data_IF_046168523652
#
_entry.id   IF_046168523652
#
_cell.length_a   1.000
_cell.length_b   1.000
_cell.length_c   1.000
_cell.angle_alpha   90.00
_cell.angle_beta   90.00
_cell.angle_gamma   90.00
#
_symmetry.space_group_name_H-M   'P 1'
#
loop_
_entity.id
_entity.type
_entity.pdbx_description
1 polymer ?
#
# COMPACT_ATOMS: atom_id res chain seq x y z
N UNK A 1 26.56 -1.89 -9.36
CA UNK A 1 26.41 -2.38 -10.77
C UNK A 1 24.65 -2.92 -10.69
N UNK A 2 24.13 -3.68 -11.53
CA UNK A 2 22.66 -4.06 -12.55
C UNK A 2 23.32 -5.16 -12.41
N UNK A 3 22.84 -6.37 -12.26
CA UNK A 3 23.15 -7.41 -12.18
C UNK A 3 23.08 -7.63 -14.25
N UNK A 4 22.23 -6.92 -14.74
CA UNK A 4 21.89 -6.37 -16.61
C UNK A 4 23.81 -6.39 -16.37
N UNK A 5 24.15 -5.31 -15.91
CA UNK A 5 25.58 -4.81 -16.52
C UNK A 5 26.67 -5.35 -16.03
N UNK A 6 26.45 -6.74 -14.89
CA UNK A 6 27.92 -7.36 -14.66
C UNK A 6 27.78 -8.77 -15.51
N UNK A 7 26.52 -8.98 -16.30
CA UNK A 7 26.00 -9.87 -17.32
C UNK A 7 26.97 -9.66 -18.40
N UNK A 8 27.73 -8.42 -18.80
CA UNK A 8 28.89 -8.36 -19.57
C UNK A 8 30.02 -9.48 -18.94
N UNK A 9 30.14 -9.67 -18.29
CA UNK A 9 31.01 -10.04 -17.96
C UNK A 9 31.48 -11.91 -17.81
N UNK A 10 29.43 -12.35 -17.88
CA UNK A 10 29.29 -14.00 -18.42
C UNK A 10 30.62 -14.45 -19.04
N UNK A 11 30.92 -14.07 -20.34
CA UNK A 11 32.16 -14.82 -21.27
C UNK A 11 33.02 -15.30 -20.16
N UNK A 12 33.65 -14.68 -19.04
CA UNK A 12 34.69 -15.28 -18.56
C UNK A 12 34.34 -16.06 -17.31
N UNK A 13 35.26 -17.40 -17.75
CA UNK A 13 34.59 -18.63 -16.64
C UNK A 13 36.44 -18.14 -15.75
N UNK A 14 36.04 -18.51 -14.35
CA UNK A 14 36.89 -19.38 -13.50
C UNK A 14 36.24 -20.67 -12.81
N UNK A 15 37.03 -22.00 -13.18
CA UNK A 15 37.09 -22.81 -12.79
C UNK A 15 38.22 -23.85 -12.00
N UNK A 16 38.10 -24.19 -10.79
CA UNK A 16 38.90 -24.81 -10.21
C UNK A 16 38.94 -26.75 -10.02
N UNK A 17 40.14 -26.86 -11.16
CA UNK A 17 39.47 -28.34 -10.88
C UNK A 17 40.48 -29.33 -10.01
N UNK A 18 39.84 -29.31 -8.69
CA UNK A 18 40.65 -30.49 -7.91
C UNK A 18 40.49 -32.12 -7.97
N UNK A 19 41.24 -32.71 -8.15
CA UNK A 19 41.48 -33.96 -8.12
C UNK A 19 41.33 -34.77 -6.59
N UNK A 20 40.10 -35.47 -6.62
CA UNK A 20 40.38 -36.71 -5.54
C UNK A 20 40.73 -37.54 -6.11
N UNK A 21 42.34 -38.27 -5.78
CA UNK A 21 42.26 -39.82 -6.65
C UNK A 21 42.35 -40.65 -5.57
N UNK A 22 41.10 -40.85 -5.25
CA UNK A 22 40.19 -41.93 -4.45
C UNK A 22 39.71 -42.87 -5.51
N UNK A 23 40.26 -43.74 -6.25
CA UNK A 23 39.92 -44.89 -6.38
C UNK A 23 40.59 -45.49 -8.14
N UNK A 24 42.20 -45.62 -7.73
CA UNK A 24 42.69 -46.76 -8.32
C UNK A 24 43.86 -47.67 -7.58
N UNK A 25 43.78 -48.91 -7.15
CA UNK A 25 44.58 -49.67 -6.60
C UNK A 25 45.62 -50.08 -7.78
N UNK A 26 46.53 -49.31 -7.53
CA UNK A 26 48.27 -50.44 -7.39
C UNK A 26 48.17 -51.13 -9.08
N UNK A 27 48.91 -50.51 -9.91
CA UNK A 27 49.50 -51.22 -10.94
C UNK A 27 50.08 -50.43 -12.03
N UNK A 28 51.87 -50.73 -11.66
CA UNK A 28 52.77 -49.93 -12.15
C UNK A 28 52.66 -50.03 -13.43
N UNK A 29 52.11 -48.69 -14.38
CA UNK A 29 52.00 -48.92 -15.73
C UNK A 29 51.36 -47.15 -16.13
N UNK A 30 52.54 -46.50 -16.64
CA UNK A 30 52.31 -44.92 -17.10
C UNK A 30 51.56 -45.39 -17.79
N UNK A 31 50.00 -44.91 -18.04
CA UNK A 31 49.34 -44.99 -19.29
C UNK A 31 49.26 -43.19 -19.34
N UNK A 32 49.74 -42.20 -19.69
CA UNK A 32 49.30 -40.83 -20.03
C UNK A 32 48.22 -40.97 -20.79
N UNK A 33 47.07 -41.01 -21.04
CA UNK A 33 45.86 -41.31 -21.31
C UNK A 33 46.00 -39.34 -21.42
N UNK A 34 45.40 -38.85 -22.60
CA UNK A 34 45.23 -37.22 -22.91
C UNK A 34 44.34 -36.35 -21.56
N UNK A 35 43.71 -37.50 -20.62
CA UNK A 35 42.88 -36.66 -19.29
C UNK A 35 44.16 -36.09 -18.25
N UNK A 36 45.26 -36.52 -18.65
CA UNK A 36 46.25 -36.13 -17.42
C UNK A 36 46.68 -34.83 -17.56
N UNK A 37 46.32 -33.97 -18.34
CA UNK A 37 47.27 -32.59 -18.90
C UNK A 37 46.71 -31.48 -18.52
N UNK A 38 45.32 -31.65 -17.98
CA UNK A 38 44.65 -30.24 -17.07
C UNK A 38 44.09 -30.46 -15.56
N UNK A 39 45.00 -30.09 -14.79
CA UNK A 39 44.43 -29.75 -13.38
C UNK A 39 45.45 -28.49 -13.02
N UNK A 40 44.73 -27.86 -11.87
CA UNK A 40 44.52 -26.60 -11.69
C UNK A 40 43.21 -25.41 -11.93
N UNK A 41 44.00 -24.17 -11.82
CA UNK A 41 43.07 -22.49 -12.12
C UNK A 41 43.22 -23.05 -13.30
N UNK A 42 41.61 -22.55 -14.02
CA UNK A 42 41.40 -22.58 -15.67
C UNK A 42 40.69 -21.62 -15.47
N UNK A 43 40.78 -21.06 -16.39
CA UNK A 43 40.81 -19.99 -17.05
C UNK A 43 39.90 -19.91 -18.40
N UNK A 44 38.40 -19.26 -18.81
CA UNK A 44 37.67 -19.80 -19.78
C UNK A 44 37.43 -18.51 -20.53
N UNK A 45 37.82 -18.19 -21.70
CA UNK A 45 36.62 -17.50 -22.24
C UNK A 45 35.63 -17.69 -23.24
N UNK A 46 34.46 -18.11 -23.10
CA UNK A 46 33.30 -18.43 -24.01
C UNK A 46 32.60 -17.40 -24.44
N UNK A 47 32.93 -17.12 -25.63
CA UNK A 47 32.17 -15.92 -26.92
C UNK A 47 30.63 -16.39 -27.63
N UNK A 48 29.54 -16.04 -27.03
CA UNK A 48 28.62 -16.54 -27.23
C UNK A 48 28.23 -15.68 -28.16
N UNK A 49 27.94 -15.26 -29.65
CA UNK A 49 27.87 -14.37 -30.49
C UNK A 49 26.28 -13.84 -30.76
N UNK A 50 25.49 -14.57 -30.01
CA UNK A 50 24.08 -14.61 -29.75
C UNK A 50 23.55 -13.48 -28.68
N UNK A 51 24.15 -13.61 -27.57
CA UNK A 51 24.67 -13.14 -26.12
C UNK A 51 24.82 -11.87 -26.27
N UNK A 52 26.23 -11.69 -27.09
CA UNK A 52 26.60 -10.19 -27.31
C UNK A 52 25.78 -9.36 -27.98
N UNK A 53 25.03 -9.52 -28.97
CA UNK A 53 23.46 -8.66 -29.54
C UNK A 53 22.58 -9.09 -29.07
N UNK A 54 21.94 -9.42 -27.78
CA UNK A 54 20.99 -9.15 -26.98
C UNK A 54 21.65 -8.44 -25.62
N UNK A 55 22.42 -8.65 -25.58
CA UNK A 55 23.01 -8.28 -23.74
C UNK A 55 22.73 -6.22 -24.17
N UNK A 56 22.94 -5.76 -25.01
CA UNK A 56 22.59 -4.18 -25.09
C UNK A 56 20.94 -4.12 -24.83
N UNK A 57 20.07 -5.01 -25.64
CA UNK A 57 18.84 -4.68 -25.20
C UNK A 57 18.17 -5.58 -23.86
N UNK A 58 18.78 -6.06 -23.20
CA UNK A 58 18.83 -6.72 -21.91
C UNK A 58 18.94 -5.48 -21.02
N UNK A 59 20.14 -4.59 -21.16
CA UNK A 59 20.62 -3.40 -20.45
C UNK A 59 19.64 -2.53 -20.55
N UNK A 60 19.37 -2.18 -21.90
CA UNK A 60 18.10 -1.46 -21.79
C UNK A 60 17.55 -1.80 -21.02
N UNK A 61 16.44 -2.86 -21.47
CA UNK A 61 15.22 -3.24 -20.60
C UNK A 61 15.22 -2.95 -19.19
N UNK A 62 16.58 -3.48 -18.77
CA UNK A 62 16.41 -3.24 -17.20
C UNK A 62 16.89 -1.80 -16.49
N UNK A 63 16.86 -1.08 -17.37
CA UNK A 63 17.11 0.40 -17.45
C UNK A 63 15.75 0.79 -17.30
N UNK A 64 14.99 0.32 -18.30
CA UNK A 64 13.23 0.51 -18.04
C UNK A 64 13.17 -0.01 -17.08
N UNK A 65 13.08 -0.97 -16.76
CA UNK A 65 12.54 -1.49 -15.55
C UNK A 65 12.83 -0.73 -14.54
N UNK A 66 14.08 0.06 -14.10
CA UNK A 66 13.88 0.62 -12.58
C UNK A 66 13.48 1.71 -13.39
N UNK A 67 12.77 2.88 -14.60
CA UNK A 67 12.43 3.59 -14.09
C UNK A 67 10.93 3.55 -14.65
N UNK A 68 10.14 2.57 -14.61
CA UNK A 68 9.09 1.99 -14.50
C UNK A 68 8.95 1.85 -12.65
N UNK A 69 9.79 1.09 -12.12
CA UNK A 69 9.84 1.13 -10.57
C UNK A 69 9.97 2.53 -9.99
N UNK A 70 10.75 3.29 -10.29
CA UNK A 70 10.68 4.45 -9.90
C UNK A 70 9.20 5.42 -10.03
N UNK A 71 8.84 5.28 -11.46
CA UNK A 71 7.69 5.92 -11.41
C UNK A 71 6.39 5.62 -11.07
N UNK A 72 6.52 4.03 -10.54
CA UNK A 72 5.41 3.37 -9.92
C UNK A 72 5.44 3.84 -8.11
N UNK A 73 6.66 3.85 -8.00
CA UNK A 73 6.91 4.65 -6.58
C UNK A 73 6.15 6.70 -5.88
N UNK A 74 6.75 7.13 -7.37
CA UNK A 74 5.84 8.47 -7.61
C UNK A 74 4.35 8.33 -7.42
N UNK A 75 4.01 7.05 -8.67
CA UNK A 75 2.60 7.02 -8.32
C UNK A 75 2.01 6.83 -6.94
N UNK A 76 2.50 5.86 -6.25
CA UNK A 76 2.39 5.18 -4.96
C UNK A 76 2.26 6.37 -3.99
N UNK A 77 3.33 7.71 -3.74
CA UNK A 77 3.27 8.54 -3.37
C UNK A 77 2.50 9.27 -3.16
N UNK A 78 1.88 9.70 -4.63
CA UNK A 78 0.93 10.74 -5.10
C UNK A 78 -0.42 9.95 -4.34
N UNK A 79 -1.05 9.16 -4.75
CA UNK A 79 -1.73 8.53 -4.32
C UNK A 79 -2.34 8.47 -2.87
N UNK A 80 -1.09 8.01 -2.37
CA UNK A 80 -0.92 8.19 -0.77
C UNK A 80 -1.23 9.61 0.06
N UNK A 81 -0.59 10.48 -0.64
CA UNK A 81 -1.23 12.07 -0.14
C UNK A 81 -2.42 12.17 -0.79
N UNK A 82 -2.95 12.08 -1.82
CA UNK A 82 -4.13 12.30 -2.17
C UNK A 82 -5.31 11.55 -0.80
N UNK A 83 -4.92 10.52 -0.47
CA UNK A 83 -5.45 9.82 0.30
C UNK A 83 -5.60 9.92 1.95
N UNK A 84 -4.40 10.70 2.31
CA UNK A 84 -5.06 11.19 3.32
C UNK A 84 -5.45 12.64 3.37
N UNK A 85 -4.86 13.33 2.70
CA UNK A 85 -5.97 14.51 2.28
C UNK A 85 -8.05 14.08 2.25
N UNK A 86 -7.38 13.49 1.30
CA UNK A 86 -9.40 13.43 1.34
C UNK A 86 -9.97 12.48 2.86
N UNK A 87 -8.89 11.71 3.46
CA UNK A 87 -9.44 10.97 4.83
C UNK A 87 -9.96 12.40 5.93
N UNK A 88 -8.55 13.04 5.87
CA UNK A 88 -8.91 14.51 6.45
C UNK A 88 -9.49 15.38 6.27
N UNK A 89 -10.16 15.73 5.13
CA UNK A 89 -11.17 16.80 4.24
C UNK A 89 -12.18 16.19 5.34
N UNK A 90 -12.60 14.55 4.96
CA UNK A 90 -13.98 13.68 5.72
C UNK A 90 -13.85 14.11 7.12
N UNK A 91 -13.19 13.86 7.79
CA UNK A 91 -13.13 14.25 9.07
C UNK A 91 -13.53 15.79 9.37
N UNK A 92 -12.59 16.48 8.80
CA UNK A 92 -12.51 17.87 9.21
C UNK A 92 -14.50 18.08 8.85
N UNK A 93 -15.23 17.83 7.80
CA UNK A 93 -16.31 17.71 7.53
C UNK A 93 -16.95 17.15 8.45
N UNK A 94 -17.11 16.32 9.03
CA UNK A 94 -17.98 15.91 10.24
C UNK A 94 -17.29 16.37 11.65
N UNK A 95 -16.35 16.89 11.73
CA UNK A 95 -16.15 17.83 12.56
C UNK A 95 -16.95 19.07 12.84
N UNK A 96 -17.15 19.78 11.69
CA UNK A 96 -17.36 21.42 11.04
C UNK A 96 -19.43 21.01 11.34
N UNK A 97 -19.43 19.66 10.98
CA UNK A 97 -20.89 19.29 11.11
C UNK A 97 -21.80 19.17 12.31
N UNK A 98 -21.27 18.58 13.15
CA UNK A 98 -21.77 18.25 14.33
C UNK A 98 -22.37 19.21 14.89
N UNK A 99 -21.87 20.59 15.32
CA UNK A 99 -22.68 22.16 16.07
C UNK A 99 -23.93 22.47 15.90
N UNK A 100 -23.61 22.45 13.58
CA UNK A 100 -25.16 22.72 13.47
C UNK A 100 -26.11 21.88 13.46
N UNK A 101 -25.77 20.31 13.48
CA UNK A 101 -26.70 19.32 14.00
C UNK A 101 -27.46 19.27 15.10
N UNK A 102 -26.32 19.70 16.36
CA UNK A 102 -26.79 19.70 17.41
C UNK A 102 -27.76 21.16 17.95
N UNK A 103 -27.51 21.87 17.42
CA UNK A 103 -28.26 23.28 17.23
C UNK A 103 -29.85 22.50 16.55
N UNK A 104 -29.63 22.00 15.60
CA UNK A 104 -30.99 21.54 15.11
C UNK A 104 -31.73 20.61 15.74
N UNK A 105 -31.03 19.71 16.24
CA UNK A 105 -32.04 18.80 17.37
C UNK A 105 -32.21 19.50 18.48
N UNK A 106 -31.92 20.34 18.76
CA UNK A 106 -31.90 21.53 20.48
C UNK A 106 -33.52 21.77 19.76
N UNK A 107 -33.13 22.55 18.58
CA UNK A 107 -34.50 23.17 17.86
C UNK A 107 -35.94 22.33 17.73
N UNK A 108 -35.40 21.20 16.92
CA UNK A 108 -36.64 20.12 16.91
C UNK A 108 -37.01 19.61 18.33
N UNK A 109 -36.07 19.46 19.72
CA UNK A 109 -36.71 19.12 20.80
C UNK A 109 -37.34 19.78 20.73
N UNK A 110 -36.91 21.61 21.86
CA UNK A 110 -37.95 22.16 22.04
C UNK A 110 -39.33 22.86 21.01
N UNK A 111 -39.09 22.50 19.92
CA UNK A 111 -40.74 22.37 18.66
C UNK A 111 -41.38 21.39 19.09
N UNK A 112 -40.79 19.71 19.39
CA UNK A 112 -41.20 18.58 20.05
C UNK A 112 -42.18 19.05 21.25
N UNK A 113 -41.45 19.40 22.38
CA UNK A 113 -41.78 19.91 23.77
C UNK A 113 -43.13 20.78 23.86
N UNK A 114 -43.00 21.89 22.68
CA UNK A 114 -43.93 22.87 22.91
C UNK A 114 -45.47 22.07 22.35
N UNK A 115 -45.04 21.39 21.12
CA UNK A 115 -45.98 20.77 20.24
C UNK A 115 -46.93 19.42 21.09
N UNK A 116 -46.32 19.11 21.81
CA UNK A 116 -46.85 17.82 22.92
C UNK A 116 -47.28 18.69 23.90
N UNK A 117 -47.36 19.85 24.74
CA UNK A 117 -48.12 20.59 25.63
C UNK A 117 -48.81 21.22 24.49
N UNK A 118 -49.29 21.45 23.44
CA UNK A 118 -50.41 22.18 22.68
C UNK A 118 -51.77 20.56 22.87
N UNK A 119 -50.69 19.50 22.35
CA UNK A 119 -51.50 18.44 22.00
C UNK A 119 -52.00 17.90 23.19
N UNK A 120 -51.64 18.09 24.44
CA UNK A 120 -52.07 17.56 25.75
C UNK A 120 -53.44 18.76 25.87
N UNK A 121 -53.40 20.02 25.58
CA UNK A 121 -54.53 20.65 25.66
C UNK A 121 -55.31 20.70 24.86
N UNK A 122 -55.29 19.81 23.98
CA UNK A 122 -56.13 19.84 22.89
C UNK A 122 -55.94 20.66 22.12
N UNK A 123 -55.50 21.87 21.92
CA UNK A 123 -54.93 22.93 20.89
C UNK A 123 -54.23 22.52 19.60
N UNK A 124 -53.77 21.72 19.66
CA UNK A 124 -52.71 20.87 18.27
C UNK A 124 -53.76 19.49 17.48
N UNK A 125 -53.49 19.15 16.78
CA UNK A 125 -54.26 17.75 15.99
C UNK A 125 -52.90 16.65 16.04
N UNK A 126 -53.23 15.64 16.12
CA UNK A 126 -52.29 14.40 16.29
C UNK A 126 -51.93 14.46 14.38
N UNK A 127 -51.86 14.37 13.56
CA UNK A 127 -51.22 15.10 12.68
C UNK A 127 -49.97 16.25 13.10
N UNK A 128 -50.56 17.30 13.38
CA UNK A 128 -49.40 18.04 13.40
C UNK A 128 -48.10 17.70 14.68
N UNK A 129 -48.95 16.67 15.74
CA UNK A 129 -48.01 16.12 16.83
C UNK A 129 -46.90 15.32 16.13
N UNK A 130 -47.81 14.70 15.16
CA UNK A 130 -46.91 13.19 14.42
C UNK A 130 -45.83 13.52 13.18
N UNK A 131 -46.23 14.88 12.77
CA UNK A 131 -45.22 15.25 12.02
C UNK A 131 -44.03 16.31 12.45
N UNK A 132 -44.07 17.09 13.86
CA UNK A 132 -43.29 17.37 14.78
C UNK A 132 -42.12 16.37 15.50
N UNK A 133 -43.13 15.26 15.70
CA UNK A 133 -42.09 14.12 16.43
C UNK A 133 -41.25 13.22 15.21
N UNK A 134 -41.74 13.25 13.66
CA UNK A 134 -41.10 12.47 12.79
C UNK A 134 -39.32 13.69 12.61
N UNK A 135 -39.84 15.30 12.57
CA UNK A 135 -38.52 15.85 12.68
C UNK A 135 -37.66 15.88 13.75
N UNK A 136 -38.56 15.55 14.95
CA UNK A 136 -37.53 15.33 15.90
C UNK A 136 -36.59 14.13 16.15
N UNK A 137 -37.26 13.07 15.57
CA UNK A 137 -36.47 11.63 15.13
C UNK A 137 -35.64 11.52 14.08
N UNK A 138 -35.86 12.51 13.14
CA UNK A 138 -35.02 12.53 11.74
C UNK A 138 -33.66 13.84 12.68
N UNK A 139 -33.95 14.20 13.15
CA UNK A 139 -32.51 15.04 14.14
C UNK A 139 -31.84 14.62 15.22
N UNK A 140 -32.32 13.35 15.68
CA UNK A 140 -31.73 13.00 16.48
C UNK A 140 -30.80 11.45 15.26
N UNK A 141 -31.60 11.61 14.58
CA UNK A 141 -30.62 9.85 13.75
C UNK A 141 -29.70 10.84 12.85
N UNK A 142 -30.50 12.10 12.16
CA UNK A 142 -28.93 12.63 11.76
C UNK A 142 -27.44 13.03 12.56
N UNK A 143 -27.85 13.30 13.77
CA UNK A 143 -26.51 13.75 14.71
C UNK A 143 -25.55 12.18 15.05
N UNK A 144 -26.25 11.80 15.35
CA UNK A 144 -26.03 9.74 15.09
C UNK A 144 -25.37 9.38 14.55
N UNK A 145 -25.64 9.62 12.95
CA UNK A 145 -25.06 9.59 12.13
C UNK A 145 -23.45 10.70 11.86
N UNK A 146 -23.99 11.35 12.11
CA UNK A 146 -22.84 12.33 11.61
C UNK A 146 -21.43 12.07 13.22
N UNK A 147 -21.82 11.89 14.02
CA UNK A 147 -20.81 11.49 15.18
C UNK A 147 -20.18 10.18 14.70
N UNK A 148 -21.14 9.14 14.27
CA UNK A 148 -20.55 8.06 13.80
C UNK A 148 -19.90 8.08 12.30
N UNK A 149 -20.05 9.06 11.98
CA UNK A 149 -19.21 9.05 10.51
C UNK A 149 -18.02 10.09 10.76
N UNK A 150 -17.66 10.57 11.88
CA UNK A 150 -16.52 11.22 12.49
C UNK A 150 -15.72 10.42 13.27
N UNK A 151 -16.33 9.54 13.65
CA UNK A 151 -15.71 8.29 14.85
C UNK A 151 -14.66 8.21 13.10
N UNK A 152 -15.97 7.67 12.29
CA UNK A 152 -15.57 6.22 11.36
C UNK A 152 -14.13 6.66 10.59
N UNK A 153 -14.49 8.50 10.17
CA UNK A 153 -13.34 9.28 9.80
C UNK A 153 -12.22 9.12 10.54
N UNK A 154 -12.20 9.43 11.81
CA UNK A 154 -10.94 9.78 12.89
C UNK A 154 -10.18 8.02 12.45
N UNK A 155 -11.09 7.16 12.70
CA UNK A 155 -10.42 5.55 12.57
C UNK A 155 -9.45 5.92 11.13
N UNK A 156 -10.53 5.63 10.44
CA UNK A 156 -9.62 5.57 8.79
C UNK A 156 -8.59 6.68 8.59
N UNK A 157 -8.32 7.81 9.25
CA UNK A 157 -6.99 8.39 9.56
C UNK A 157 -6.01 7.99 10.01
N UNK A 158 -6.51 7.43 10.72
CA UNK A 158 -5.29 6.73 12.11
C UNK A 158 -4.90 5.36 11.34
N UNK A 159 -5.34 4.85 10.83
CA UNK A 159 -5.02 3.46 10.13
C UNK A 159 -4.00 3.75 9.26
N UNK A 160 -3.88 5.51 8.07
CA UNK A 160 -3.06 5.39 7.64
C UNK A 160 -1.97 6.53 8.16
N UNK A 161 -1.73 6.88 9.45
CA UNK A 161 -0.59 7.31 10.24
C UNK A 161 -0.54 6.40 10.78
N UNK A 162 -0.66 5.15 11.66
CA UNK A 162 -0.24 4.27 12.36
C UNK A 162 -0.03 4.25 13.21
N UNK A 163 -0.25 6.04 13.86
CA UNK A 163 -0.25 6.91 15.10
C UNK A 163 -1.57 8.01 15.46
N UNK A 164 -1.95 7.98 16.44
CA UNK A 164 -3.31 8.55 16.61
C UNK A 164 -3.30 9.45 16.43
N UNK A 165 -3.98 10.22 16.38
CA UNK A 165 -4.30 11.87 15.63
C UNK A 165 -3.91 12.39 16.91
N UNK A 166 -4.45 11.97 17.94
CA UNK A 166 -4.04 12.46 19.54
C UNK A 166 -2.69 13.42 20.03
N UNK A 167 -1.81 12.07 19.19
CA UNK A 167 -0.06 11.72 19.54
C UNK A 167 0.81 13.10 18.71
N UNK A 168 -0.19 13.20 17.67
CA UNK A 168 0.38 14.07 16.85
C UNK A 168 0.71 15.56 17.50
N UNK A 169 1.96 15.80 17.62
CA UNK A 169 2.22 16.88 18.09
C UNK A 169 2.64 18.22 17.00
#
# INVERSE_FOLDING_TARGET
LSAAQISWLDPLSFQYVGRSNQNQPNTNLVEITTADVLTGYQFGVSLNAGALFTKPSLVKKAREQINVAKFTKEEYMLSLETEVKTRYYQLLQFQKTLMPLNNALLDAENNYKKMKLSFERAEATLEQFNSTSIVYNQAIQAKISAETGYLSAKASLEELTVIKIEEIK
#
